data_IF_672903995094
#
_entry.id   IF_672903995094
#
_cell.length_a   1.000
_cell.length_b   1.000
_cell.length_c   1.000
_cell.angle_alpha   90.00
_cell.angle_beta   90.00
_cell.angle_gamma   90.00
#
_symmetry.space_group_name_H-M   'P 1'
#
loop_
_entity.id
_entity.type
_entity.pdbx_description
1 polymer ?
#
# COMPACT_ATOMS: atom_id res chain seq x y z
N UNK A 1 5.51 -8.02 0.27
CA UNK A 1 5.49 -7.25 1.47
C UNK A 1 7.10 -6.46 1.00
N UNK A 2 7.48 -6.99 2.28
CA UNK A 2 9.28 -6.84 2.53
C UNK A 2 9.95 -7.27 0.82
N UNK A 3 9.65 -8.09 0.74
CA UNK A 3 10.13 -8.63 -0.74
C UNK A 3 10.18 -8.34 -1.64
N UNK A 4 8.60 -7.67 -1.71
CA UNK A 4 8.53 -6.65 -2.96
C UNK A 4 8.89 -5.71 -2.86
N UNK A 5 9.26 -4.70 -1.73
CA UNK A 5 9.74 -3.28 -1.81
C UNK A 5 11.33 -3.32 -2.46
N UNK A 6 12.29 -4.68 -2.17
CA UNK A 6 13.39 -5.09 -2.53
C UNK A 6 13.25 -5.59 -4.45
N UNK A 7 11.73 -5.81 -4.90
CA UNK A 7 11.79 -6.47 -6.45
C UNK A 7 12.71 -7.93 -5.97
N UNK A 8 12.51 -8.90 -4.97
CA UNK A 8 13.18 -9.77 -4.46
C UNK A 8 13.24 -11.03 -5.52
N UNK A 9 11.45 -11.34 -6.45
CA UNK A 9 11.61 -12.12 -7.54
C UNK A 9 12.21 -11.78 -8.75
N UNK A 10 12.17 -9.83 -9.16
CA UNK A 10 12.56 -10.03 -10.33
C UNK A 10 14.35 -10.50 -10.00
N UNK A 11 15.03 -10.44 -9.25
CA UNK A 11 16.61 -10.79 -8.94
C UNK A 11 17.20 -12.12 -8.72
N UNK A 12 15.72 -12.68 -8.13
CA UNK A 12 15.82 -13.87 -8.53
C UNK A 12 15.68 -14.45 -9.77
N UNK A 13 14.70 -13.95 -10.37
CA UNK A 13 14.65 -14.69 -11.96
C UNK A 13 15.97 -14.58 -13.14
N UNK A 14 16.37 -12.98 -12.41
CA UNK A 14 17.57 -12.34 -13.34
C UNK A 14 18.53 -13.21 -13.26
N UNK A 15 18.62 -14.44 -11.64
CA UNK A 15 20.07 -14.77 -11.45
C UNK A 15 19.27 -16.27 -12.13
N UNK A 16 19.09 -16.77 -12.63
CA UNK A 16 18.30 -17.81 -12.91
C UNK A 16 17.13 -19.00 -12.52
N UNK A 17 16.53 -17.95 -11.24
CA UNK A 17 15.99 -19.22 -10.07
C UNK A 17 14.46 -19.28 -10.65
N UNK A 18 13.70 -20.42 -10.76
CA UNK A 18 12.05 -20.46 -10.48
C UNK A 18 11.77 -19.67 -9.43
N UNK A 19 10.78 -18.62 -9.34
CA UNK A 19 10.23 -18.15 -8.15
C UNK A 19 8.49 -18.28 -8.61
N UNK A 20 7.96 -18.97 -7.42
CA UNK A 20 6.55 -19.48 -7.76
C UNK A 20 5.99 -18.60 -6.04
N UNK A 21 4.91 -18.00 -6.87
CA UNK A 21 4.18 -17.17 -5.03
C UNK A 21 2.95 -18.12 -5.05
N UNK A 22 2.85 -18.38 -3.44
CA UNK A 22 2.38 -19.37 -2.77
C UNK A 22 0.79 -18.99 -2.23
N UNK A 23 0.92 -17.85 -1.86
CA UNK A 23 -0.53 -16.53 -1.45
C UNK A 23 -1.46 -16.65 -3.19
N UNK A 24 -2.83 -17.39 -3.09
CA UNK A 24 -3.58 -17.54 -3.78
C UNK A 24 -3.80 -16.24 -4.91
N UNK A 25 -3.46 -14.98 -4.16
CA UNK A 25 -3.99 -13.62 -4.62
C UNK A 25 -2.36 -13.18 -5.23
N UNK A 26 -1.66 -13.47 -4.78
CA UNK A 26 0.14 -12.69 -5.16
C UNK A 26 0.81 -14.32 -6.72
N UNK A 27 -0.07 -15.15 -6.51
CA UNK A 27 0.14 -16.50 -7.34
C UNK A 27 -0.69 -15.65 -8.65
N UNK A 28 -2.06 -15.79 -8.49
CA UNK A 28 -2.71 -15.09 -9.73
C UNK A 28 -2.06 -13.80 -10.16
N UNK A 29 -1.70 -12.63 -9.42
CA UNK A 29 -0.93 -11.41 -10.22
C UNK A 29 0.40 -11.98 -10.61
N UNK A 30 1.19 -13.11 -9.98
CA UNK A 30 2.50 -13.30 -10.71
C UNK A 30 1.95 -14.50 -12.41
N UNK A 31 1.26 -15.21 -12.41
CA UNK A 31 0.53 -15.78 -13.88
C UNK A 31 -0.20 -14.31 -14.39
N UNK A 32 0.04 -13.60 -14.17
CA UNK A 32 -0.88 -12.56 -15.26
C UNK A 32 0.23 -11.10 -15.39
N UNK A 33 0.90 -11.20 -14.82
CA UNK A 33 2.38 -10.36 -14.95
C UNK A 33 1.70 -8.96 -14.44
N UNK A 34 1.13 -9.01 -13.45
CA UNK A 34 0.54 -7.99 -13.00
C UNK A 34 1.40 -7.11 -11.88
N UNK A 35 0.74 -6.44 -11.18
CA UNK A 35 0.92 -5.81 -9.70
C UNK A 35 -0.03 -5.69 -8.22
N UNK A 36 0.58 -6.27 -7.75
CA UNK A 36 -0.66 -6.09 -6.30
C UNK A 36 -1.02 -4.83 -6.05
N UNK A 37 -2.44 -4.87 -6.09
CA UNK A 37 -3.08 -3.91 -5.74
C UNK A 37 -3.78 -3.23 -4.18
N UNK A 38 -3.17 -4.00 -3.53
CA UNK A 38 -4.06 -4.25 -1.96
C UNK A 38 -2.71 -5.09 -1.30
N UNK A 39 -2.35 -4.64 0.41
CA UNK A 39 -1.46 -5.33 1.18
C UNK A 39 -1.81 -6.25 1.27
N UNK A 40 -3.00 -6.91 1.56
CA UNK A 40 -3.98 -7.64 2.33
C UNK A 40 -4.79 -8.57 1.01
N UNK A 41 -5.29 -8.09 -0.11
CA UNK A 41 -5.80 -8.92 -0.80
C UNK A 41 -5.33 -8.52 -2.10
N UNK A 42 -4.27 -8.91 -2.49
CA UNK A 42 -3.09 -8.71 -3.81
C UNK A 42 -4.36 -8.24 -4.99
N UNK A 43 -5.42 -9.12 -5.46
CA UNK A 43 -5.62 -9.40 -6.31
C UNK A 43 -7.22 -8.64 -6.52
N UNK A 44 -7.94 -7.72 -5.06
CA UNK A 44 -9.04 -7.12 -4.81
C UNK A 44 -9.41 -6.12 -6.46
N UNK A 45 -8.51 -5.42 -7.50
CA UNK A 45 -9.15 -5.78 -8.62
C UNK A 45 -9.24 -6.15 -10.01
N UNK A 46 -9.08 -7.67 -9.39
CA UNK A 46 -9.70 -8.54 -10.57
C UNK A 46 -11.08 -9.11 -10.34
N UNK A 47 -11.83 -9.67 -10.78
CA UNK A 47 -13.51 -10.40 -10.37
C UNK A 47 -13.23 -11.58 -10.68
N UNK A 48 -13.79 -12.39 -10.66
CA UNK A 48 -13.94 -13.81 -10.68
C UNK A 48 -13.77 -14.34 -12.31
N UNK A 49 -14.22 -13.65 -12.97
CA UNK A 49 -14.22 -14.15 -14.55
C UNK A 49 -13.06 -13.88 -14.96
N UNK A 50 -12.40 -13.08 -14.64
CA UNK A 50 -10.84 -12.38 -14.93
C UNK A 50 -9.78 -13.63 -14.76
N UNK A 51 -10.15 -14.21 -13.32
CA UNK A 51 -9.08 -14.94 -12.45
C UNK A 51 -9.31 -16.37 -13.18
N UNK A 52 -10.66 -16.57 -13.81
CA UNK A 52 -11.28 -17.82 -14.52
C UNK A 52 -10.42 -17.84 -15.83
N UNK A 53 -10.28 -16.50 -16.63
CA UNK A 53 -9.83 -16.10 -17.85
C UNK A 53 -7.86 -16.73 -17.54
N UNK A 54 -7.23 -16.15 -16.37
CA UNK A 54 -6.17 -16.31 -16.09
C UNK A 54 -5.52 -17.79 -16.00
N UNK A 55 -6.71 -18.33 -15.41
CA UNK A 55 -6.01 -20.14 -15.01
C UNK A 55 -6.21 -21.17 -16.47
N UNK A 56 -7.19 -20.86 -17.11
CA UNK A 56 -7.37 -21.61 -18.35
C UNK A 56 -6.60 -21.24 -19.20
N UNK A 57 -5.99 -20.10 -19.40
CA UNK A 57 -4.76 -19.17 -20.14
C UNK A 57 -3.28 -20.06 -19.73
N UNK A 58 -3.07 -20.30 -18.20
CA UNK A 58 -1.97 -21.13 -18.16
C UNK A 58 -2.13 -22.43 -17.69
N UNK A 59 -2.97 -23.03 -18.19
CA UNK A 59 -3.65 -24.54 -18.21
C UNK A 59 -4.03 -25.25 -16.78
N UNK A 60 -4.26 -24.71 -16.33
CA UNK A 60 -4.28 -24.76 -14.70
C UNK A 60 -5.19 -25.61 -14.42
N UNK A 61 -6.38 -26.02 -15.11
CA UNK A 61 -7.61 -26.62 -15.25
C UNK A 61 -8.44 -25.57 -16.16
N UNK A 62 -9.77 -26.99 -16.10
CA UNK A 62 -10.86 -26.11 -16.92
C UNK A 62 -11.60 -24.98 -16.47
N UNK A 63 -11.99 -24.25 -17.23
CA UNK A 63 -12.77 -22.74 -16.91
C UNK A 63 -13.90 -22.75 -16.85
N UNK A 64 -13.90 -22.15 -15.48
CA UNK A 64 -14.87 -22.09 -14.49
C UNK A 64 -15.26 -21.17 -13.29
N UNK A 65 -16.42 -20.50 -13.64
CA UNK A 65 -16.42 -19.20 -12.28
C UNK A 65 -16.99 -19.61 -11.10
N UNK A 66 -16.30 -20.89 -10.43
CA UNK A 66 -16.96 -21.64 -9.37
C UNK A 66 -15.71 -21.34 -8.50
N UNK A 67 -15.46 -20.26 -7.53
CA UNK A 67 -14.10 -20.37 -6.55
C UNK A 67 -13.40 -21.32 -5.74
N UNK A 68 -14.70 -22.16 -5.36
CA UNK A 68 -13.69 -23.25 -4.82
C UNK A 68 -13.19 -24.65 -5.79
N UNK A 69 -13.12 -24.36 -7.28
CA UNK A 69 -12.69 -25.17 -7.82
C UNK A 69 -11.52 -24.35 -8.80
N UNK A 70 -11.64 -22.96 -8.91
CA UNK A 70 -10.48 -22.18 -9.40
C UNK A 70 -9.29 -22.69 -7.97
N UNK A 71 -9.93 -22.29 -6.76
CA UNK A 71 -8.72 -23.01 -5.42
C UNK A 71 -8.28 -24.42 -5.48
N UNK A 72 -8.98 -25.16 -6.18
CA UNK A 72 -8.74 -26.79 -6.18
C UNK A 72 -7.64 -26.82 -7.12
N UNK A 73 -7.87 -26.00 -8.50
CA UNK A 73 -6.97 -26.18 -9.64
C UNK A 73 -5.56 -25.54 -9.06
N UNK A 74 -5.44 -24.38 -8.48
CA UNK A 74 -4.22 -23.69 -7.60
C UNK A 74 -3.41 -24.76 -6.59
N UNK A 75 -4.32 -25.19 -6.11
CA UNK A 75 -4.20 -26.02 -4.94
C UNK A 75 -3.20 -27.43 -5.40
N UNK A 76 -3.96 -28.18 -6.54
CA UNK A 76 -3.40 -29.11 -7.34
C UNK A 76 -1.90 -28.61 -7.75
N UNK A 77 -1.86 -27.36 -8.91
CA UNK A 77 -0.68 -26.79 -9.23
C UNK A 77 0.60 -26.51 -7.91
N UNK A 78 0.06 -25.68 -7.03
CA UNK A 78 1.22 -25.09 -6.16
C UNK A 78 1.74 -26.51 -4.83
N UNK A 79 1.21 -27.65 -5.24
CA UNK A 79 1.12 -28.89 -4.80
C UNK A 79 2.67 -29.24 -4.82
N UNK A 80 3.00 -29.46 -6.35
CA UNK A 80 3.98 -29.97 -7.18
C UNK A 80 4.98 -29.62 -6.81
N UNK A 81 4.63 -27.95 -6.68
CA UNK A 81 5.85 -26.97 -6.47
C UNK A 81 6.36 -26.45 -5.12
N UNK A 82 5.69 -27.02 -4.00
CA UNK A 82 6.04 -27.22 -2.66
C UNK A 82 6.33 -28.78 -2.27
N UNK A 83 6.32 -29.29 -3.07
CA UNK A 83 7.10 -31.12 -3.10
C UNK A 83 8.70 -30.80 -3.19
N UNK A 84 8.55 -30.37 -4.52
CA UNK A 84 9.64 -29.71 -5.47
C UNK A 84 11.10 -28.67 -5.04
N UNK A 85 10.26 -27.77 -4.20
CA UNK A 85 10.69 -26.71 -3.74
C UNK A 85 12.17 -26.65 -3.38
N UNK A 86 13.64 -26.68 -3.45
CA UNK A 86 14.64 -26.62 -3.19
C UNK A 86 14.37 -25.46 -1.69
N UNK A 87 13.71 -23.97 -2.07
CA UNK A 87 14.27 -22.85 -0.62
C UNK A 87 13.06 -22.54 -0.68
N UNK A 88 12.25 -22.21 0.63
CA UNK A 88 11.67 -21.58 0.75
C UNK A 88 11.29 -20.19 1.17
N UNK A 89 10.99 -19.38 0.86
CA UNK A 89 10.75 -18.14 1.19
C UNK A 89 9.64 -17.45 2.09
N UNK A 90 10.14 -16.64 3.10
CA UNK A 90 8.40 -16.18 3.88
C UNK A 90 8.45 -14.37 4.21
N UNK A 91 7.94 -13.99 4.40
CA UNK A 91 7.68 -12.83 4.88
C UNK A 91 7.63 -13.02 6.69
N UNK A 92 7.84 -12.10 7.45
CA UNK A 92 7.72 -12.08 8.93
C UNK A 92 6.99 -11.43 9.18
N UNK A 93 5.70 -11.28 10.05
CA UNK A 93 4.88 -10.29 10.76
C UNK A 93 5.31 -10.08 12.00
N UNK A 94 5.92 -10.88 12.57
CA UNK A 94 6.68 -9.82 14.11
C UNK A 94 7.77 -10.97 14.12
N UNK A 95 8.90 -10.43 14.72
CA UNK A 95 9.96 -11.34 15.87
C UNK A 95 10.11 -10.64 17.13
N UNK A 96 10.43 -12.18 17.62
CA UNK A 96 10.54 -12.03 19.12
C UNK A 96 11.55 -11.82 19.58
N UNK A 97 11.84 -10.17 20.51
CA UNK A 97 13.36 -10.06 20.80
C UNK A 97 13.54 -11.11 21.99
N UNK A 98 13.21 -11.37 22.59
CA UNK A 98 13.30 -11.94 23.96
C UNK A 98 13.66 -13.62 23.51
N UNK A 99 12.97 -14.23 22.86
CA UNK A 99 13.04 -15.54 22.38
C UNK A 99 13.91 -15.59 21.00
N UNK A 100 14.35 -14.94 20.14
CA UNK A 100 14.48 -14.77 18.60
C UNK A 100 13.45 -15.92 17.90
N UNK A 101 12.21 -16.00 18.16
CA UNK A 101 11.63 -16.61 17.36
C UNK A 101 10.64 -15.57 16.84
N UNK A 102 10.27 -16.32 15.28
CA UNK A 102 10.02 -15.67 14.00
C UNK A 102 8.60 -15.81 14.04
N UNK A 103 6.94 -14.73 14.01
CA UNK A 103 5.89 -15.42 14.20
C UNK A 103 5.21 -14.98 12.86
N UNK A 104 4.58 -16.23 12.33
CA UNK A 104 4.04 -15.91 11.04
C UNK A 104 2.33 -15.80 11.29
N UNK A 105 1.43 -15.06 10.92
CA UNK A 105 -0.02 -15.52 10.90
C UNK A 105 -0.72 -15.73 9.57
N UNK A 106 -1.39 -16.54 8.68
CA UNK A 106 -2.04 -17.02 7.79
C UNK A 106 -3.60 -17.33 7.71
N UNK A 107 -4.50 -17.31 6.75
CA UNK A 107 -5.35 -18.79 6.66
C UNK A 107 -5.24 -19.70 5.54
N UNK A 108 -4.17 -19.30 4.94
CA UNK A 108 -4.26 -20.59 3.45
C UNK A 108 -3.69 -21.68 3.92
N UNK A 109 -2.46 -21.77 5.25
CA UNK A 109 -1.74 -22.85 4.79
C UNK A 109 -0.43 -22.84 3.74
N UNK A 110 -0.17 -21.69 3.06
CA UNK A 110 0.50 -21.78 1.86
C UNK A 110 2.35 -21.55 2.47
N UNK A 111 2.20 -20.22 3.95
CA UNK A 111 3.56 -19.91 4.67
C UNK A 111 3.77 -21.51 5.51
N UNK A 112 2.85 -22.00 6.18
CA UNK A 112 3.28 -23.47 6.90
C UNK A 112 3.83 -24.34 6.10
N UNK A 113 3.67 -24.44 4.47
CA UNK A 113 4.60 -25.41 3.83
C UNK A 113 5.70 -24.64 2.99
N UNK A 114 5.80 -23.34 2.76
CA UNK A 114 7.38 -22.55 2.47
C UNK A 114 8.01 -23.00 3.43
N UNK A 115 7.58 -22.86 4.61
CA UNK A 115 8.63 -22.83 6.04
C UNK A 115 8.71 -23.87 6.66
N UNK A 116 7.65 -25.09 5.65
CA UNK A 116 7.86 -26.94 6.61
C UNK A 116 8.37 -27.69 5.08
N UNK A 117 8.15 -27.79 3.81
CA UNK A 117 8.50 -28.64 2.77
C UNK A 117 10.09 -28.39 1.94
N UNK A 118 10.44 -27.23 2.33
CA UNK A 118 11.76 -27.41 1.62
C UNK A 118 12.68 -27.20 3.03
N UNK A 119 14.14 -27.88 1.76
CA UNK A 119 15.30 -27.92 2.94
C UNK A 119 15.67 -26.65 3.26
N UNK A 120 15.67 -25.52 2.89
CA UNK A 120 16.42 -24.45 3.15
C UNK A 120 15.23 -23.27 3.31
N UNK A 121 14.96 -22.60 4.67
CA UNK A 121 13.59 -21.40 4.96
C UNK A 121 14.69 -20.64 4.98
N UNK A 122 13.96 -19.47 4.49
CA UNK A 122 14.89 -17.77 4.49
C UNK A 122 13.69 -16.72 4.93
N UNK A 123 13.66 -16.65 5.92
CA UNK A 123 12.75 -15.26 6.58
C UNK A 123 12.95 -14.43 6.22
N UNK A 124 11.97 -13.37 5.52
CA UNK A 124 12.46 -12.04 5.72
C UNK A 124 11.50 -10.63 6.16
N UNK A 125 12.17 -9.78 6.83
CA UNK A 125 11.77 -9.45 8.27
C UNK A 125 12.36 -7.55 8.25
N UNK A 126 11.06 -6.83 7.95
CA UNK A 126 11.58 -5.41 8.19
C UNK A 126 11.77 -5.44 9.67
N UNK A 127 12.87 -4.43 10.20
CA UNK A 127 13.59 -4.29 11.49
C UNK A 127 12.71 -3.94 12.27
N UNK A 128 11.44 -2.82 11.61
CA UNK A 128 10.28 -2.77 12.34
C UNK A 128 9.39 -3.87 13.06
N UNK A 129 9.10 -4.89 12.32
CA UNK A 129 8.79 -6.03 12.87
C UNK A 129 8.74 -6.66 14.14
N UNK A 130 9.87 -6.29 15.05
CA UNK A 130 10.12 -6.50 16.73
C UNK A 130 9.82 -6.06 17.77
N UNK A 131 9.06 -7.20 18.29
CA UNK A 131 8.59 -7.06 19.23
C UNK A 131 9.10 -7.83 20.67
N UNK A 132 9.09 -6.96 22.07
CA UNK A 132 9.93 -7.32 23.27
C UNK A 132 9.64 -8.76 23.59
N UNK A 133 8.41 -9.15 23.58
CA UNK A 133 8.19 -10.33 24.30
C UNK A 133 6.79 -11.02 23.55
N UNK A 134 6.93 -12.62 24.01
CA UNK A 134 5.57 -13.23 23.53
C UNK A 134 3.65 -12.68 24.09
N UNK A 135 4.10 -12.08 25.37
CA UNK A 135 2.98 -11.58 26.29
C UNK A 135 2.29 -10.16 25.23
N UNK A 136 3.74 -9.50 24.20
CA UNK A 136 3.15 -8.01 23.71
C UNK A 136 2.33 -9.08 22.70
N UNK A 137 2.76 -10.12 21.67
CA UNK A 137 1.82 -10.47 20.75
C UNK A 137 0.03 -10.43 20.83
N UNK A 138 0.14 -11.30 22.24
CA UNK A 138 -1.56 -11.33 22.95
C UNK A 138 -2.07 -9.94 22.45
N UNK A 139 -1.75 -8.99 22.23
CA UNK A 139 -2.48 -7.33 21.40
C UNK A 139 -2.45 -7.56 20.23
N UNK A 140 -1.27 -8.11 19.25
CA UNK A 140 -0.95 -7.07 17.88
C UNK A 140 -1.67 -8.65 17.09
N UNK A 141 -1.95 -9.69 17.58
CA UNK A 141 -2.43 -10.73 16.76
C UNK A 141 -3.94 -10.67 16.86
N UNK A 142 -4.73 -10.29 17.23
CA UNK A 142 -6.14 -10.16 17.62
C UNK A 142 -6.52 -8.89 16.99
N UNK A 143 -5.53 -7.89 16.69
CA UNK A 143 -5.99 -6.56 16.56
C UNK A 143 -5.35 -6.74 14.45
N UNK A 144 -4.61 -7.49 14.52
CA UNK A 144 -4.16 -7.59 13.20
C UNK A 144 -5.16 -8.64 12.41
N UNK A 145 -5.77 -9.62 12.99
CA UNK A 145 -6.76 -10.42 12.21
C UNK A 145 -8.22 -9.78 11.66
N UNK A 146 -8.62 -8.75 13.23
CA UNK A 146 -9.46 -8.35 13.07
C UNK A 146 -9.53 -6.77 12.30
N UNK A 147 -8.39 -6.45 12.38
CA UNK A 147 -8.42 -4.79 11.01
C UNK A 147 -8.18 -5.09 9.91
N UNK A 148 -7.75 -6.52 9.48
CA UNK A 148 -7.33 -7.15 8.27
C UNK A 148 -8.57 -7.81 7.56
N UNK A 149 -9.57 -8.43 8.19
CA UNK A 149 -10.29 -9.38 7.64
C UNK A 149 -11.29 -9.39 8.20
N UNK A 150 -11.39 -8.68 9.62
CA UNK A 150 -12.65 -8.73 10.16
C UNK A 150 -12.81 -10.25 11.00
N UNK A 151 -11.89 -11.31 11.01
CA UNK A 151 -11.75 -12.48 11.98
C UNK A 151 -11.53 -11.94 13.43
N UNK A 152 -11.93 -13.16 14.17
CA UNK A 152 -12.02 -12.92 15.75
C UNK A 152 -10.60 -13.43 15.85
N UNK A 153 -10.08 -13.95 15.38
CA UNK A 153 -8.53 -14.99 15.20
C UNK A 153 -8.58 -15.31 13.90
N UNK A 154 -6.97 -15.19 13.72
CA UNK A 154 -6.34 -15.96 12.33
C UNK A 154 -6.62 -18.02 12.78
N UNK A 155 -6.46 -18.16 11.28
CA UNK A 155 -6.26 -19.46 10.98
C UNK A 155 -5.08 -20.34 11.54
N UNK A 156 -4.04 -20.09 11.41
CA UNK A 156 -2.96 -19.88 11.93
C UNK A 156 -2.01 -19.26 12.54
N UNK A 157 -1.00 -19.49 13.51
CA UNK A 157 0.13 -18.79 13.79
C UNK A 157 1.22 -19.85 14.14
N UNK A 158 2.34 -19.36 13.05
CA UNK A 158 3.32 -20.03 13.51
C UNK A 158 4.34 -20.03 14.51
N UNK A 159 5.20 -19.92 15.05
CA UNK A 159 6.75 -20.02 15.95
C UNK A 159 7.50 -20.90 15.26
N UNK A 160 8.76 -20.19 14.57
CA UNK A 160 9.50 -20.95 13.86
C UNK A 160 10.77 -19.76 14.91
N UNK A 161 11.62 -20.97 15.71
CA UNK A 161 12.85 -21.21 16.48
C UNK A 161 13.92 -21.33 15.80
N UNK A 162 13.55 -21.60 14.75
CA UNK A 162 15.12 -22.33 13.74
C UNK A 162 14.45 -24.08 13.61
N UNK A 163 15.82 -24.60 12.73
CA UNK A 163 15.59 -26.15 12.21
C UNK A 163 15.54 -26.98 13.18
N UNK A 164 14.90 -28.18 13.80
CA UNK A 164 14.82 -28.82 14.73
C UNK A 164 15.59 -30.17 14.22
N UNK A 165 15.99 -30.29 13.23
CA UNK A 165 16.97 -31.52 13.21
C UNK A 165 15.99 -32.74 12.79
N UNK A 166 14.96 -33.06 12.81
CA UNK A 166 14.20 -33.97 12.62
C UNK A 166 13.17 -34.19 11.40
N UNK A 167 12.78 -32.81 11.64
CA UNK A 167 11.36 -32.38 10.32
C UNK A 167 11.58 -31.11 10.00
N UNK A 168 11.31 -30.31 8.72
CA UNK A 168 11.01 -29.36 8.67
C UNK A 168 12.57 -28.83 7.38
N UNK A 169 12.60 -28.06 7.91
CA UNK A 169 14.09 -27.37 6.62
C UNK A 169 15.26 -27.78 7.40
N UNK A 170 16.12 -28.11 7.05
CA UNK A 170 17.92 -28.24 7.78
C UNK A 170 18.25 -27.43 8.18
N UNK A 171 18.34 -25.50 7.21
CA UNK A 171 18.86 -24.89 7.59
C UNK A 171 17.20 -23.58 7.56
N UNK A 172 17.62 -22.78 8.28
CA UNK A 172 16.76 -21.38 8.60
C UNK A 172 17.73 -19.81 8.50
N UNK A 173 17.13 -19.04 7.71
CA UNK A 173 17.62 -17.81 7.38
C UNK A 173 17.54 -16.82 7.76
N UNK A 174 17.82 -15.71 8.37
CA UNK A 174 16.64 -14.70 9.09
C UNK A 174 17.51 -13.66 8.20
N UNK A 175 16.49 -12.59 7.17
CA UNK A 175 17.25 -11.54 6.56
C UNK A 175 16.23 -10.26 7.47
N UNK A 176 17.42 -9.80 8.35
CA UNK A 176 16.40 -8.19 8.88
C UNK A 176 17.05 -7.33 7.41
N UNK A 177 15.94 -6.54 7.13
CA UNK A 177 16.03 -5.94 6.02
C UNK A 177 15.60 -4.17 7.11
N UNK A 178 16.47 -3.57 6.63
CA UNK A 178 16.76 -2.16 7.08
C UNK A 178 15.91 -1.10 6.15
N UNK A 179 16.38 -1.09 5.15
CA UNK A 179 15.88 -0.67 3.71
C UNK A 179 15.77 1.25 4.15
N UNK A 180 16.37 1.67 4.79
CA UNK A 180 16.12 3.26 5.23
C UNK A 180 14.65 3.07 6.38
N UNK A 181 15.04 2.32 7.26
CA UNK A 181 13.85 2.16 8.12
C UNK A 181 15.06 2.96 9.67
N UNK A 182 15.99 2.71 10.01
CA UNK A 182 16.76 3.33 10.51
C UNK A 182 16.67 5.01 11.03
N UNK A 183 16.54 5.16 9.02
CA UNK A 183 16.57 6.43 8.89
C UNK A 183 14.59 7.51 9.07
N UNK A 184 14.34 6.69 8.95
CA UNK A 184 12.67 7.19 9.58
C UNK A 184 12.31 6.90 10.79
N UNK A 185 13.19 6.02 11.61
CA UNK A 185 13.02 5.76 13.00
C UNK A 185 13.69 7.00 13.83
N UNK A 186 14.52 7.57 13.47
CA UNK A 186 15.46 8.94 13.78
C UNK A 186 14.45 9.95 13.39
N UNK A 187 13.92 10.08 12.42
CA UNK A 187 13.16 11.15 11.43
C UNK A 187 11.75 12.03 12.27
N UNK A 188 11.13 12.59 11.79
CA UNK A 188 9.60 12.98 12.06
C UNK A 188 8.96 11.85 11.79
N UNK A 189 8.95 11.17 11.03
CA UNK A 189 7.76 9.95 10.23
C UNK A 189 7.98 8.40 10.92
N UNK A 190 8.34 8.82 12.65
CA UNK A 190 8.71 7.69 13.37
C UNK A 190 7.81 6.47 13.53
N UNK A 191 6.78 6.95 13.86
CA UNK A 191 5.50 6.75 13.81
C UNK A 191 4.51 5.62 12.95
N UNK A 192 5.47 6.21 11.95
CA UNK A 192 4.87 5.28 10.63
C UNK A 192 5.25 4.10 10.41
N UNK A 193 6.53 3.47 11.07
CA UNK A 193 6.76 2.10 11.63
C UNK A 193 6.02 1.50 12.57
N UNK A 194 5.32 2.07 13.30
CA UNK A 194 4.24 1.12 14.30
C UNK A 194 3.16 0.62 13.52
N UNK A 195 3.17 0.71 12.34
CA UNK A 195 2.26 -0.15 10.84
C UNK A 195 1.99 -1.48 10.86
N UNK A 196 1.42 -2.20 11.53
CA UNK A 196 1.04 -3.85 11.52
C UNK A 196 0.90 -4.47 10.01
N UNK A 197 0.90 -3.37 9.03
CA UNK A 197 0.51 -3.81 7.72
C UNK A 197 -0.82 -4.44 7.46
N UNK A 198 -2.53 -3.75 8.47
CA UNK A 198 -3.62 -4.49 8.58
C UNK A 198 -4.56 -3.83 6.91
N UNK A 199 -4.20 -3.10 6.43
CA UNK A 199 -4.75 -2.61 5.26
C UNK A 199 -5.59 -2.26 5.47
N UNK A 200 -6.37 -1.51 7.02
CA UNK A 200 -8.11 -1.03 6.84
C UNK A 200 -7.83 0.71 6.83
N UNK A 201 -6.76 1.01 6.65
CA UNK A 201 -6.53 2.26 5.83
C UNK A 201 -7.03 2.52 4.62
N UNK A 202 -6.78 1.34 4.01
CA UNK A 202 -6.72 1.48 2.33
C UNK A 202 -8.10 1.08 2.43
N UNK A 203 -8.72 0.29 2.87
CA UNK A 203 -10.31 0.00 2.63
C UNK A 203 -11.52 0.62 3.33
N UNK A 204 -10.74 2.16 4.11
CA UNK A 204 -11.87 3.50 4.15
C UNK A 204 -11.29 4.09 3.63
N UNK A 205 -10.25 4.51 3.04
CA UNK A 205 -9.49 5.60 2.33
C UNK A 205 -10.84 6.15 0.67
N UNK A 206 -11.65 7.24 0.58
CA UNK A 206 -11.77 7.55 -0.49
C UNK A 206 -10.87 7.39 -1.79
N UNK A 207 -9.42 8.18 -1.86
CA UNK A 207 -9.23 8.17 -2.91
C UNK A 207 -8.40 6.78 -3.60
N UNK A 208 -7.94 6.37 -2.30
CA UNK A 208 -7.92 5.00 -2.76
C UNK A 208 -8.96 4.27 -3.28
N UNK A 209 -10.36 4.12 -3.69
CA UNK A 209 -11.27 3.44 -4.11
C UNK A 209 -11.48 3.75 -5.19
N UNK A 210 -10.91 5.15 -5.51
CA UNK A 210 -11.14 5.06 -6.86
C UNK A 210 -9.46 5.08 -7.64
N UNK A 211 -8.90 5.35 -7.13
CA UNK A 211 -7.39 5.08 -7.53
C UNK A 211 -6.88 3.72 -7.75
N UNK A 212 -7.22 2.76 -7.42
CA UNK A 212 -6.44 1.22 -6.78
C UNK A 212 -5.44 1.51 -5.94
N UNK A 213 -4.70 0.46 -5.99
CA UNK A 213 -3.23 0.27 -5.25
C UNK A 213 -2.32 1.09 -6.82
N UNK A 214 -2.62 0.62 -7.98
CA UNK A 214 -1.86 0.75 -8.95
C UNK A 214 -1.37 2.35 -9.18
N UNK A 215 -2.81 3.26 -8.41
CA UNK A 215 -2.74 4.78 -8.98
C UNK A 215 -1.26 4.75 -7.90
N UNK A 216 -0.62 4.32 -6.90
CA UNK A 216 0.11 4.84 -5.88
C UNK A 216 1.44 4.94 -6.66
N UNK A 217 1.64 4.10 -7.75
CA UNK A 217 2.65 3.36 -8.75
C UNK A 217 4.20 2.93 -7.55
N UNK A 218 3.59 2.61 -6.39
CA UNK A 218 4.73 1.95 -5.31
C UNK A 218 4.35 0.35 -4.11
N UNK A 219 4.57 -0.41 -4.14
CA UNK A 219 4.11 -1.84 -3.28
C UNK A 219 2.95 -1.61 -1.89
N UNK A 220 3.45 0.11 -1.32
CA UNK A 220 2.95 0.24 -0.10
C UNK A 220 1.85 1.15 -1.08
N UNK A 221 0.81 0.84 -0.79
CA UNK A 221 -0.34 2.07 -1.66
C UNK A 221 -1.42 2.54 -0.33
N UNK A 222 -2.35 3.93 -0.73
CA UNK A 222 -3.32 3.89 0.09
C UNK A 222 -2.74 4.96 1.33
N UNK A 223 -3.10 5.45 1.93
CA UNK A 223 -2.52 6.69 2.95
C UNK A 223 -1.54 6.02 3.85
N UNK A 224 -1.12 4.78 4.27
CA UNK A 224 -0.25 4.62 4.85
C UNK A 224 1.18 4.63 3.48
N UNK A 225 1.09 4.23 2.08
CA UNK A 225 1.93 4.13 1.33
C UNK A 225 2.60 5.67 1.09
N UNK A 226 1.02 6.72 1.12
CA UNK A 226 1.37 8.25 1.07
C UNK A 226 2.74 8.54 1.89
N UNK A 227 2.54 8.23 3.02
CA UNK A 227 3.85 8.11 4.11
C UNK A 227 4.60 7.49 4.09
N UNK A 228 4.88 5.97 3.57
CA UNK A 228 5.72 5.51 4.06
C UNK A 228 6.72 5.34 2.58
N UNK A 229 6.06 5.20 1.22
CA UNK A 229 7.28 5.64 0.09
C UNK A 229 7.49 6.55 0.29
N UNK A 230 7.35 8.09 0.87
CA UNK A 230 8.40 9.18 0.64
C UNK A 230 9.36 9.16 1.76
N UNK A 231 8.80 8.52 2.47
CA UNK A 231 9.64 8.72 4.00
C UNK A 231 11.23 7.63 3.40
N UNK A 232 11.14 6.45 2.60
CA UNK A 232 11.80 5.24 2.22
C UNK A 232 12.27 6.23 1.31
N UNK A 233 11.92 6.74 -0.38
CA UNK A 233 12.05 6.99 -1.03
C UNK A 233 13.11 8.29 -1.28
N UNK A 234 12.52 8.99 -0.56
CA UNK A 234 12.44 10.89 -0.55
C UNK A 234 11.18 11.33 -1.35
N UNK A 235 10.84 12.46 -0.80
CA UNK A 235 9.87 13.62 -1.13
C UNK A 235 10.10 13.75 -2.83
N UNK A 236 11.28 13.81 -3.27
CA UNK A 236 11.88 14.01 -4.50
C UNK A 236 11.26 12.98 -5.79
N UNK A 237 11.26 11.81 -4.92
CA UNK A 237 10.51 10.87 -6.14
C UNK A 237 8.92 10.48 -5.75
N UNK A 238 8.69 10.61 -4.81
CA UNK A 238 7.42 10.22 -3.88
C UNK A 238 6.44 11.38 -3.28
N UNK A 239 6.95 12.81 -3.68
CA UNK A 239 5.94 13.23 -2.27
C UNK A 239 4.85 13.52 -3.08
N UNK A 240 4.21 13.49 -4.54
CA UNK A 240 3.28 13.88 -5.13
C UNK A 240 1.96 12.44 -4.19
N UNK A 241 2.71 11.61 -3.26
CA UNK A 241 1.88 10.76 -2.58
C UNK A 241 0.71 11.30 -2.10
N UNK A 242 1.75 12.44 -1.24
CA UNK A 242 1.23 12.62 -0.22
C UNK A 242 -0.28 13.74 -0.65
N UNK A 243 -0.13 14.17 -1.48
CA UNK A 243 -0.98 15.25 -2.42
C UNK A 243 -2.40 14.71 -2.73
N UNK A 244 -1.88 13.24 -2.74
CA UNK A 244 -3.17 12.10 -3.43
C UNK A 244 -3.73 12.16 -2.25
N UNK A 245 -4.46 12.64 -1.08
CA UNK A 245 -5.12 12.85 -0.24
C UNK A 245 -6.39 13.85 -0.10
N UNK A 246 -7.19 13.61 0.55
CA UNK A 246 -8.21 14.53 0.69
C UNK A 246 -8.65 15.21 2.61
N UNK A 247 -7.31 14.61 3.45
CA UNK A 247 -7.12 14.77 4.87
C UNK A 247 -8.29 14.39 5.28
N UNK A 248 -9.08 13.80 5.22
CA UNK A 248 -10.69 13.03 5.85
C UNK A 248 -10.00 12.49 7.41
N UNK A 249 -8.98 12.26 7.22
CA UNK A 249 -8.91 11.75 8.80
C UNK A 249 -9.29 10.67 9.18
N UNK A 250 -10.34 9.45 7.87
CA UNK A 250 -10.68 8.44 8.28
C UNK A 250 -9.61 6.85 8.68
N UNK A 251 -8.65 7.54 7.82
CA UNK A 251 -7.03 6.46 7.90
C UNK A 251 -6.60 6.46 9.47
N UNK A 252 -7.00 7.96 9.96
CA UNK A 252 -6.05 7.40 11.33
C UNK A 252 -7.12 7.19 12.68
N UNK A 253 -8.56 6.87 12.16
CA UNK A 253 -9.86 6.91 13.31
C UNK A 253 -9.36 4.95 13.26
N UNK A 254 -9.85 4.49 11.94
CA UNK A 254 -9.85 3.25 12.10
C UNK A 254 -8.45 2.53 12.21
N UNK A 255 -7.32 3.47 12.21
CA UNK A 255 -6.03 2.87 12.84
C UNK A 255 -5.66 1.85 13.61
N UNK A 256 -5.64 0.50 14.05
CA UNK A 256 -5.69 -0.02 15.61
C UNK A 256 -4.57 0.14 16.23
N UNK A 257 -3.43 1.06 15.91
CA UNK A 257 -2.14 1.30 16.43
C UNK A 257 -1.93 2.81 16.33
N UNK A 258 -3.34 3.61 15.86
CA UNK A 258 -3.35 4.99 16.15
C UNK A 258 -1.81 6.25 15.49
N UNK A 259 -1.97 5.16 13.97
CA UNK A 259 -0.76 6.01 13.29
C UNK A 259 -1.14 7.41 13.27
N UNK A 260 -0.51 8.89 13.31
CA UNK A 260 -1.49 9.87 12.83
C UNK A 260 -1.18 10.59 11.10
N UNK A 261 -1.66 9.39 10.65
CA UNK A 261 -1.52 9.74 9.03
C UNK A 261 -1.57 11.17 8.50
N UNK A 262 -2.80 11.17 8.72
CA UNK A 262 -2.91 12.93 8.28
C UNK A 262 -2.42 14.04 8.57
N UNK A 263 -1.58 14.47 9.74
CA UNK A 263 -1.19 14.83 10.17
C UNK A 263 0.77 14.69 9.65
N UNK A 264 1.21 13.67 9.42
CA UNK A 264 2.07 13.24 8.45
C UNK A 264 2.09 13.59 6.77
N UNK A 265 1.28 13.75 6.73
CA UNK A 265 0.60 14.19 5.20
C UNK A 265 0.68 15.53 5.14
N UNK A 266 0.43 16.20 6.70
CA UNK A 266 0.62 17.65 6.37
C UNK A 266 2.04 18.03 5.93
N UNK A 267 2.96 17.39 7.13
CA UNK A 267 3.85 17.32 6.90
C UNK A 267 4.97 16.88 5.96
N UNK A 268 4.57 15.83 5.04
CA UNK A 268 5.45 15.95 3.64
C UNK A 268 4.77 16.50 3.06
N UNK A 269 4.02 17.26 3.14
CA UNK A 269 3.39 18.08 2.05
C UNK A 269 4.04 19.66 2.61
N UNK A 270 4.92 20.19 3.59
CA UNK A 270 5.23 21.37 3.75
C UNK A 270 6.84 21.03 3.20
N UNK A 271 7.87 19.94 3.95
CA UNK A 271 8.66 19.67 3.52
C UNK A 271 9.21 19.19 1.63
N UNK A 272 8.09 18.69 1.01
CA UNK A 272 7.94 19.15 -0.70
C UNK A 272 7.90 20.48 -1.03
N UNK A 273 6.85 21.01 -0.69
CA UNK A 273 7.03 22.82 -0.52
C UNK A 273 8.90 23.43 -0.65
N UNK A 274 9.06 23.02 1.04
CA UNK A 274 10.45 23.62 1.44
C UNK A 274 11.68 23.23 0.60
N UNK A 275 11.31 21.98 -0.26
CA UNK A 275 12.46 21.83 -0.75
C UNK A 275 12.16 21.85 -2.50
N UNK A 276 11.45 22.89 -2.70
CA UNK A 276 11.18 23.22 -3.81
C UNK A 276 10.45 22.30 -5.01
N UNK A 277 10.47 20.54 -5.10
CA UNK A 277 10.12 20.07 -5.92
C UNK A 277 8.44 20.35 -6.15
N UNK A 278 7.68 20.95 -5.26
CA UNK A 278 6.02 20.86 -5.80
C UNK A 278 6.44 22.06 -7.35
N UNK A 279 6.12 21.33 -8.22
CA UNK A 279 5.95 22.24 -9.49
C UNK A 279 4.61 22.94 -9.69
N UNK A 280 4.11 23.56 -8.44
CA UNK A 280 2.80 24.76 -8.79
C UNK A 280 3.48 25.66 -9.69
N UNK A 281 2.86 25.86 -11.29
CA UNK A 281 3.27 26.78 -11.66
C UNK A 281 2.62 28.55 -11.49
N UNK A 282 1.57 27.93 -10.44
CA UNK A 282 0.73 29.44 -9.67
C UNK A 282 1.70 30.19 -8.95
N UNK A 283 2.52 31.24 -9.18
CA UNK A 283 3.02 32.47 -8.19
C UNK A 283 2.17 32.57 -7.02
N UNK A 284 1.85 31.74 -5.70
CA UNK A 284 1.77 31.53 -5.08
C UNK A 284 1.79 33.37 -3.73
N UNK A 285 2.98 33.76 -4.45
CA UNK A 285 3.30 35.29 -3.38
C UNK A 285 2.75 36.22 -4.30
N UNK A 286 2.11 36.41 -5.55
CA UNK A 286 1.45 36.67 -6.43
C UNK A 286 -0.02 36.72 -6.34
N UNK A 287 -0.87 35.77 -6.02
CA UNK A 287 -1.44 35.28 -5.40
C UNK A 287 -2.02 35.63 -3.73
N UNK A 288 -1.38 35.77 -3.03
CA UNK A 288 -1.28 36.09 -1.48
C UNK A 288 -1.28 37.51 -1.77
N UNK A 289 -0.36 38.45 -2.54
CA UNK A 289 -0.54 39.78 -2.83
C UNK A 289 -1.72 40.27 -3.05
N UNK A 290 -2.40 39.75 -3.88
CA UNK A 290 -3.62 39.88 -4.32
C UNK A 290 -4.67 40.05 -3.45
N UNK A 291 -4.43 38.93 -2.82
CA UNK A 291 -6.05 38.12 -1.93
C UNK A 291 -5.92 38.91 -0.63
N UNK A 292 -4.33 39.56 -0.48
CA UNK A 292 -4.78 40.61 1.09
C UNK A 292 -5.09 41.50 0.76
N UNK A 293 -5.15 42.10 -0.41
CA UNK A 293 -6.16 43.44 -0.60
C UNK A 293 -7.08 43.38 -1.08
N UNK A 294 -8.28 44.14 -0.30
CA UNK A 294 -9.80 44.04 -1.25
C UNK A 294 -9.56 44.50 -2.58
N UNK A 295 -9.15 45.66 -2.32
CA UNK A 295 -9.21 46.20 -4.06
C UNK A 295 -8.68 45.87 -5.17
N UNK A 296 -7.66 44.82 -4.74
CA UNK A 296 -7.03 44.05 -6.24
C UNK A 296 -8.06 42.78 -6.09
N UNK A 297 -8.62 42.19 -5.00
CA UNK A 297 -8.94 40.71 -5.00
C UNK A 297 -11.06 41.25 -5.89
N UNK A 298 -11.21 42.43 -5.86
CA UNK A 298 -11.99 42.77 -6.19
C UNK A 298 -12.19 42.54 -7.79
N UNK A 299 -11.23 43.91 -7.52
CA UNK A 299 -10.68 43.88 -9.78
C UNK A 299 -10.03 42.53 -10.24
N UNK A 300 -9.40 41.42 -9.65
CA UNK A 300 -9.73 39.92 -10.20
C UNK A 300 -10.67 39.32 -10.32
N UNK A 301 -11.90 39.59 -9.39
CA UNK A 301 -13.13 38.76 -9.50
C UNK A 301 -13.84 39.41 -10.68
N UNK A 302 -13.51 40.77 -10.90
CA UNK A 302 -14.55 41.54 -11.98
C UNK A 302 -13.88 41.41 -13.72
N UNK A 303 -12.58 40.52 -13.42
CA UNK A 303 -12.05 40.15 -14.44
C UNK A 303 -11.78 38.72 -15.08
N UNK A 304 -12.75 38.25 -14.46
CA UNK A 304 -12.76 36.63 -14.55
C UNK A 304 -14.09 36.63 -15.77
N UNK A 305 -14.90 37.34 -15.62
CA UNK A 305 -15.68 36.92 -16.77
C UNK A 305 -14.78 36.97 -18.22
N UNK A 306 -13.77 38.14 -18.51
CA UNK A 306 -13.20 38.26 -19.87
C UNK A 306 -12.03 37.23 -19.68
N UNK A 307 -11.90 36.47 -18.23
CA UNK A 307 -10.53 35.55 -18.58
C UNK A 307 -11.52 34.43 -19.35
N UNK A 308 -12.86 34.07 -19.11
CA UNK A 308 -13.47 32.85 -19.55
C UNK A 308 -13.82 33.33 -21.25
N UNK A 309 -14.01 34.17 -21.10
CA UNK A 309 -14.56 34.64 -23.02
C UNK A 309 -13.23 34.11 -24.09
N UNK A 310 -11.48 33.64 -23.21
CA UNK A 310 -10.50 33.11 -23.79
C UNK A 310 -10.10 32.12 -23.43
N UNK A 311 -10.96 30.53 -23.44
CA UNK A 311 -10.55 29.73 -23.32
C UNK A 311 -9.57 28.94 -23.82
N UNK A 312 -9.03 29.06 -25.15
CA UNK A 312 -7.49 28.25 -25.69
C UNK A 312 -6.37 28.87 -24.80
N UNK A 313 -6.29 29.96 -23.66
CA UNK A 313 -5.14 30.19 -23.10
C UNK A 313 -5.26 29.59 -21.65
N UNK A 314 -6.10 28.89 -21.47
CA UNK A 314 -5.99 27.76 -20.25
C UNK A 314 -6.21 26.38 -20.73
N UNK A 315 -5.22 26.37 -21.07
CA UNK A 315 -4.47 24.51 -21.57
C UNK A 315 -4.14 24.04 -20.32
N UNK A 316 -4.54 23.76 -19.14
CA UNK A 316 -4.64 22.79 -18.05
C UNK A 316 -5.15 21.71 -18.18
N UNK A 317 -4.25 20.78 -17.98
CA UNK A 317 -4.39 19.39 -17.59
C UNK A 317 -5.67 19.01 -16.93
N UNK A 318 -6.25 19.85 -16.39
CA UNK A 318 -7.67 20.05 -15.42
C UNK A 318 -8.90 19.77 -16.52
N UNK A 319 -8.69 20.51 -17.39
CA UNK A 319 -9.97 20.98 -18.63
C UNK A 319 -10.13 18.97 -19.85
N UNK A 320 -8.93 18.65 -18.82
CA UNK A 320 -8.76 16.92 -19.64
C UNK A 320 -10.03 16.10 -19.33
N UNK A 321 -10.34 16.62 -17.75
CA UNK A 321 -10.73 15.47 -16.81
C UNK A 321 -11.86 16.20 -16.14
N UNK A 322 -12.26 17.79 -16.68
CA UNK A 322 -13.43 18.42 -16.05
C UNK A 322 -13.68 19.58 -16.34
N UNK A 323 -15.05 19.64 -16.26
CA UNK A 323 -15.73 21.31 -16.90
C UNK A 323 -15.70 21.66 -16.36
N UNK A 324 -15.17 23.29 -16.58
CA UNK A 324 -15.95 24.13 -15.66
C UNK A 324 -17.15 24.80 -15.22
N UNK A 325 -17.13 25.07 -13.80
CA UNK A 325 -19.06 25.25 -13.53
C UNK A 325 -19.54 26.79 -14.22
N UNK A 326 -20.41 26.13 -14.86
CA UNK A 326 -21.37 26.78 -15.90
C UNK A 326 -21.67 28.38 -14.57
N UNK A 327 -21.37 29.35 -15.19
CA UNK A 327 -21.85 30.71 -14.38
C UNK A 327 -22.99 31.11 -14.55
N UNK A 328 -23.75 30.74 -13.53
CA UNK A 328 -25.36 30.80 -13.47
C UNK A 328 -25.66 32.22 -12.74
N UNK A 329 -26.26 33.50 -13.24
CA UNK A 329 -26.34 34.47 -12.95
C UNK A 329 -25.40 35.60 -12.15
N UNK A 330 -25.93 36.30 -11.17
CA UNK A 330 -25.28 37.21 -10.35
C UNK A 330 -23.91 36.01 -9.55
N UNK A 331 -23.04 37.40 -9.61
CA UNK A 331 -21.91 36.99 -8.25
C UNK A 331 -22.57 36.86 -6.82
N UNK A 332 -22.15 36.11 -5.99
CA UNK A 332 -22.80 35.87 -4.69
C UNK A 332 -23.05 37.18 -3.89
N UNK A 333 -22.09 38.15 -4.09
CA UNK A 333 -22.27 39.48 -3.82
C UNK A 333 -22.94 40.12 -4.69
N UNK A 334 -23.12 40.41 -5.61
CA UNK A 334 -24.41 41.22 -6.53
C UNK A 334 -25.20 40.56 -6.01
N UNK A 335 -25.66 39.17 -5.45
CA UNK A 335 -27.17 38.60 -5.15
C UNK A 335 -27.29 39.38 -3.46
N UNK A 336 -26.59 38.91 -3.04
CA UNK A 336 -26.23 39.54 -0.91
C UNK A 336 -27.02 40.95 -1.23
N UNK A 337 -25.98 42.10 -1.63
CA UNK A 337 -26.78 43.21 -1.98
C UNK A 337 -28.03 43.66 -2.73
N UNK A 338 -28.92 43.04 -3.15
CA UNK A 338 -29.87 42.81 -3.55
C UNK A 338 -30.88 42.87 -2.92
N UNK A 339 -31.00 41.83 -1.88
CA UNK A 339 -31.58 41.40 -0.48
C UNK A 339 -32.29 42.63 0.22
N UNK A 340 -31.23 44.23 0.19
CA UNK A 340 -31.71 44.64 1.11
C UNK A 340 -32.83 45.13 0.12
#
# INVERSE_FOLDING_TARGET
MASEEIHLNKHLEEAGYEVVETDLGEFVVQIDQDTPSHIVTPIIHKNLKQVSQSFKRENLGPYTEVAEELTMQARVYLREKFKNADIGISGVNFGIASSGRLVLLENEGNNRLSTTAPKTHIAIMGIEKIVPSEADLATFIPLLAASATGQKITTYVHFIAGPTGTEGPEEVHLILLDNGRSNILKGQYKDILRCIRCGACLNVCPVYRQASGHGYGHVYSGPLGAVLAPALEGVEHMGDLAKASSLCGACEEVCPVKIPIPHMLLMLRDEDFKKGVARDGIPWSTYDFGAKRSFLWKAGLSMLPMAEAFPSKLKSEWKEFRDLPERKGRSFRGWWRGRS
#
